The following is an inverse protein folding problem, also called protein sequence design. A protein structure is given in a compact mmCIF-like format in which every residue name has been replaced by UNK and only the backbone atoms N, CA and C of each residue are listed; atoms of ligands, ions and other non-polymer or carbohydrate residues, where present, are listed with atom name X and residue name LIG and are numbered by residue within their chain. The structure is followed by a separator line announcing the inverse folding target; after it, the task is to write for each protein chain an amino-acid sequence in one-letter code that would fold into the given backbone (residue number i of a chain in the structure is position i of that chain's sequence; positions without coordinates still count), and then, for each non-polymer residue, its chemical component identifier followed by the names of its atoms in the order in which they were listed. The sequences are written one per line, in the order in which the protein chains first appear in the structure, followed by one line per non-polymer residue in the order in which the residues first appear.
data_IF_366202688686
#
_entry.id   IF_366202688686
#
_cell.length_a   1.000
_cell.length_b   1.000
_cell.length_c   1.000
_cell.angle_alpha   90.00
_cell.angle_beta   90.00
_cell.angle_gamma   90.00
#
_symmetry.space_group_name_H-M   'P 1'
#
loop_
_entity.id
_entity.type
_entity.pdbx_description
1 polymer ?
#
# COMPACT_ATOMS: atom_id res chain seq x y z
N UNK A 1 16.67 -7.33 2.87
CA UNK A 1 16.87 -6.79 1.74
C UNK A 1 17.45 -5.68 2.09
N UNK A 2 17.96 -4.22 1.35
CA UNK A 2 18.64 -3.15 1.90
C UNK A 2 17.13 -2.17 1.35
N UNK A 3 17.52 -1.19 2.36
CA UNK A 3 16.39 0.09 2.31
C UNK A 3 16.68 0.47 1.04
N UNK A 4 17.55 0.18 0.23
CA UNK A 4 17.47 0.93 -1.28
C UNK A 4 16.26 0.29 -1.95
N UNK A 5 16.35 -0.96 -1.78
CA UNK A 5 15.23 -1.71 -2.78
C UNK A 5 14.06 -1.14 -2.63
N UNK A 6 13.85 -0.41 -1.93
CA UNK A 6 12.20 -0.10 -1.36
C UNK A 6 12.09 1.24 -2.32
N UNK A 7 13.11 1.92 -2.62
CA UNK A 7 13.41 3.21 -3.42
C UNK A 7 13.42 2.70 -4.39
N UNK A 8 14.09 1.64 -5.03
CA UNK A 8 14.29 1.41 -6.69
C UNK A 8 12.84 0.89 -6.91
N UNK A 9 12.00 -0.04 -6.08
CA UNK A 9 10.82 -0.06 -6.31
C UNK A 9 9.53 0.49 -6.54
N UNK A 10 9.90 2.08 -5.50
CA UNK A 10 8.66 2.95 -5.53
C UNK A 10 8.88 3.57 -7.25
N UNK A 11 10.36 3.87 -7.45
CA UNK A 11 10.43 4.22 -8.66
C UNK A 11 10.10 3.50 -9.76
N UNK A 12 9.52 2.50 -9.66
CA UNK A 12 9.45 1.33 -10.93
C UNK A 12 7.42 1.73 -10.50
N UNK A 13 7.12 1.45 -9.56
CA UNK A 13 5.65 1.94 -9.31
C UNK A 13 5.17 2.83 -9.44
N UNK A 14 6.25 4.01 -9.66
CA UNK A 14 5.69 5.60 -10.39
C UNK A 14 5.07 5.79 -11.72
N UNK A 15 5.31 4.55 -12.02
CA UNK A 15 5.42 4.63 -13.70
C UNK A 15 3.78 3.08 -13.76
N UNK A 16 3.80 2.58 -12.86
CA UNK A 16 2.43 1.81 -13.00
C UNK A 16 1.42 2.17 -13.97
N UNK A 17 0.37 3.46 -13.75
CA UNK A 17 -0.16 4.12 -14.83
C UNK A 17 0.36 3.54 -16.15
N UNK A 18 1.65 4.11 -16.60
CA UNK A 18 2.17 3.67 -17.97
C UNK A 18 2.25 2.62 -18.45
N UNK A 19 1.79 1.47 -17.96
CA UNK A 19 1.99 -0.05 -18.22
C UNK A 19 0.50 -0.85 -18.61
N UNK A 20 0.48 -1.73 -19.73
CA UNK A 20 -0.53 -2.07 -19.74
C UNK A 20 -1.48 -3.23 -18.70
N UNK A 21 -2.89 -2.98 -18.52
CA UNK A 21 -3.55 -3.72 -17.17
C UNK A 21 -3.15 -4.89 -16.66
N UNK A 22 -2.18 -5.75 -17.83
CA UNK A 22 -2.33 -7.08 -17.48
C UNK A 22 -0.42 -7.30 -16.79
N UNK A 23 0.44 -6.38 -17.04
CA UNK A 23 1.72 -6.02 -16.57
C UNK A 23 1.34 -5.03 -15.47
N UNK A 24 0.74 -4.43 -14.78
CA UNK A 24 -0.32 -4.11 -14.07
C UNK A 24 -0.46 -5.00 -12.91
N UNK A 25 -1.10 -5.57 -13.45
CA UNK A 25 -2.10 -6.57 -12.21
C UNK A 25 -0.94 -7.76 -11.67
N UNK A 26 -0.14 -8.17 -12.61
CA UNK A 26 1.60 -9.09 -12.57
C UNK A 26 2.51 -7.98 -11.41
N UNK A 27 2.37 -6.57 -11.72
CA UNK A 27 3.68 -6.21 -11.00
C UNK A 27 2.61 -6.26 -9.54
N UNK A 28 1.24 -6.21 -9.43
CA UNK A 28 0.82 -5.78 -7.80
C UNK A 28 0.67 -7.19 -7.16
N UNK A 29 0.29 -8.36 -7.91
CA UNK A 29 0.48 -9.66 -7.33
C UNK A 29 2.23 -10.48 -6.64
N UNK A 30 2.74 -9.91 -7.66
CA UNK A 30 3.90 -10.08 -7.36
C UNK A 30 4.49 -9.69 -6.08
N UNK A 31 4.05 -7.97 -5.98
CA UNK A 31 4.29 -7.46 -4.67
C UNK A 31 3.81 -7.67 -3.65
N UNK A 32 2.21 -8.00 -3.19
CA UNK A 32 1.58 -8.36 -2.58
C UNK A 32 2.30 -9.56 -2.03
N UNK A 33 2.75 -10.62 -2.41
CA UNK A 33 3.41 -11.77 -2.46
C UNK A 33 4.39 -12.08 -1.65
N UNK A 34 5.12 -10.71 -1.50
CA UNK A 34 6.66 -10.30 -0.90
C UNK A 34 6.82 -10.23 0.85
N UNK A 35 7.89 -10.28 1.43
CA UNK A 35 7.96 -9.97 2.92
C UNK A 35 7.01 -8.47 3.44
N UNK A 36 6.34 -8.67 3.97
CA UNK A 36 5.54 -7.28 4.68
C UNK A 36 6.45 -6.12 4.90
N UNK A 37 7.20 -6.37 5.07
CA UNK A 37 8.31 -4.93 5.73
C UNK A 37 9.06 -4.32 4.24
N UNK A 38 8.58 -5.25 3.36
CA UNK A 38 8.75 -4.57 1.51
C UNK A 38 7.85 -4.13 1.11
N UNK A 39 6.90 -4.94 1.08
CA UNK A 39 5.41 -4.61 0.47
C UNK A 39 4.34 -3.54 1.02
N UNK A 40 4.72 -3.50 2.67
CA UNK A 40 3.21 -2.58 2.54
C UNK A 40 3.73 -1.30 2.73
N UNK A 41 4.92 -0.71 2.97
CA UNK A 41 5.15 0.47 2.61
C UNK A 41 5.28 1.20 1.03
N UNK A 42 4.75 -0.36 0.55
CA UNK A 42 4.84 0.45 -1.25
C UNK A 42 3.41 0.16 -1.64
N UNK A 43 2.36 -0.17 -0.95
CA UNK A 43 0.81 -0.24 -0.88
C UNK A 43 0.30 0.69 -0.31
N UNK A 44 0.83 1.34 0.59
CA UNK A 44 0.71 2.89 1.44
C UNK A 44 1.13 3.94 0.28
N UNK A 45 2.14 3.91 -0.41
CA UNK A 45 2.61 4.77 -1.17
C UNK A 45 1.43 4.23 -2.64
N UNK A 46 1.13 3.70 -3.36
CA UNK A 46 0.12 3.45 -4.20
C UNK A 46 -1.03 4.29 -3.66
N UNK A 47 -1.65 4.05 -2.78
CA UNK A 47 -2.75 4.45 -1.95
C UNK A 47 -2.96 5.91 -2.01
N UNK A 48 -1.30 6.39 -1.32
CA UNK A 48 -1.49 7.82 -1.60
C UNK A 48 -1.59 8.32 -2.66
N UNK A 49 -0.68 7.94 -3.67
CA UNK A 49 0.10 8.74 -4.96
C UNK A 49 -1.19 8.32 -5.91
N UNK A 50 -1.54 6.93 -6.37
CA UNK A 50 -2.17 6.30 -7.27
C UNK A 50 -3.11 5.94 -7.16
N UNK A 51 -3.95 6.71 -7.01
CA UNK A 51 -5.50 6.08 -6.61
C UNK A 51 -6.17 5.84 -7.44
N UNK A 52 -6.02 5.88 -9.21
CA UNK A 52 -6.46 5.18 -10.40
C UNK A 52 -6.01 3.74 -9.87
N UNK A 53 -4.99 3.49 -9.91
CA UNK A 53 -4.78 1.80 -9.63
C UNK A 53 -5.45 1.28 -8.20
N UNK A 54 -5.91 1.94 -7.77
CA UNK A 54 -6.61 1.60 -6.03
C UNK A 54 -7.75 1.41 -6.45
N UNK A 55 -8.42 2.26 -7.03
CA UNK A 55 -9.83 1.65 -7.79
C UNK A 55 -10.12 0.56 -8.64
N UNK A 56 -8.89 0.66 -9.04
CA UNK A 56 -8.78 -0.03 -10.19
C UNK A 56 -9.02 -1.75 -9.81
N UNK A 57 -7.74 -2.00 -8.83
CA UNK A 57 -7.59 -2.78 -7.84
C UNK A 57 -7.43 -2.80 -6.45
N UNK A 58 -9.09 -3.31 -6.20
CA UNK A 58 -9.33 -3.31 -4.79
C UNK A 58 -8.92 -4.24 -3.66
N UNK A 59 -8.16 -5.27 -4.31
CA UNK A 59 -6.71 -6.11 -3.65
C UNK A 59 -6.23 -5.20 -2.87
N UNK A 60 -5.44 -3.87 -3.24
CA UNK A 60 -4.42 -3.59 -2.67
C UNK A 60 -5.30 -2.52 -1.34
N UNK A 61 -6.36 -2.10 -1.43
CA UNK A 61 -7.07 -1.85 -0.12
C UNK A 61 -7.70 -2.75 0.84
N UNK A 62 -8.04 -3.77 0.47
CA UNK A 62 -8.56 -5.06 1.20
C UNK A 62 -7.74 -5.51 1.93
N UNK A 63 -5.79 -5.22 1.10
CA UNK A 63 -4.91 -6.13 1.95
C UNK A 63 -3.89 -4.93 3.11
N UNK A 64 -4.11 -3.70 2.60
CA UNK A 64 -4.22 -2.36 3.51
C UNK A 64 -4.95 -2.54 4.68
N UNK A 65 -6.47 -2.95 4.68
CA UNK A 65 -7.04 -2.67 5.71
C UNK A 65 -6.69 -3.95 6.79
N UNK A 66 -6.26 -5.33 6.04
CA UNK A 66 -5.91 -6.52 7.15
C UNK A 66 -4.66 -6.22 7.70
N UNK A 67 -4.11 -5.81 7.00
CA UNK A 67 -2.20 -5.10 7.70
C UNK A 67 -2.72 -3.97 8.62
N UNK A 68 -3.32 -3.11 8.88
CA UNK A 68 -3.50 -1.94 9.49
C UNK A 68 -4.28 -2.97 11.08
N UNK A 69 -4.94 -3.85 10.73
CA UNK A 69 -5.49 -4.35 12.09
C UNK A 69 -3.94 -5.48 12.44
N UNK A 70 -3.23 -5.94 11.70
CA UNK A 70 -1.99 -6.64 11.90
C UNK A 70 -0.40 -6.40 12.15
N UNK A 71 -0.77 -5.17 11.99
CA UNK A 71 0.70 -4.15 11.79
C UNK A 71 0.26 -2.70 12.16
N UNK A 72 -0.09 -2.19 12.98
CA UNK A 72 -0.80 -1.08 13.31
C UNK A 72 0.88 0.03 13.74
N UNK A 73 1.83 -0.61 14.19
CA UNK A 73 3.05 0.51 14.49
C UNK A 73 3.38 1.08 12.88
N UNK A 74 3.65 -0.02 11.99
CA UNK A 74 3.95 0.74 10.87
C UNK A 74 3.22 1.65 9.97
N UNK A 75 1.87 1.48 10.50
CA UNK A 75 0.93 2.61 9.87
C UNK A 75 1.11 3.76 10.49
N UNK A 76 1.55 4.11 11.94
CA UNK A 76 1.49 5.04 12.89
C UNK A 76 3.35 5.36 11.95
N UNK A 77 4.10 4.88 11.89
CA UNK A 77 5.41 5.36 11.64
C UNK A 77 5.08 6.05 9.94
N UNK A 78 4.13 5.07 9.00
CA UNK A 78 4.00 5.96 7.81
C UNK A 78 3.67 7.13 8.05
N UNK A 79 2.87 7.80 8.95
CA UNK A 79 2.08 9.13 9.14
C UNK A 79 3.80 10.00 9.85
N UNK A 80 4.36 9.72 9.80
CA UNK A 80 5.48 10.68 10.11
C UNK A 80 6.70 10.43 9.05
N UNK A 81 6.33 9.38 8.30
CA UNK A 81 7.26 9.47 6.33
C UNK A 81 7.44 10.61 5.58
N UNK A 82 8.12 11.23 5.01
CA UNK A 82 8.18 11.54 3.43
C UNK A 82 7.74 11.12 2.33
N UNK A 83 7.47 9.48 2.60
CA UNK A 83 6.58 8.77 1.27
C UNK A 83 5.29 8.97 1.02
N UNK A 84 5.04 9.81 2.33
CA UNK A 84 3.37 9.90 2.18
C UNK A 84 2.74 11.55 2.21
N UNK A 85 2.50 11.68 0.73
CA UNK A 85 1.93 13.16 0.72
C UNK A 85 0.78 13.37 1.33
N UNK A 86 -0.39 12.90 1.77
CA UNK A 86 -1.77 12.48 2.40
C UNK A 86 -2.14 11.57 2.99
N UNK A 87 -1.59 11.91 4.64
CA UNK A 87 -1.54 10.59 5.61
C UNK A 87 -3.52 10.82 6.12
N UNK A 88 -4.17 11.30 5.72
CA UNK A 88 -5.47 10.89 5.84
C UNK A 88 -5.56 10.19 4.76
N UNK A 89 -4.85 9.78 4.19
CA UNK A 89 -5.92 8.15 3.29
C UNK A 89 -5.74 7.05 4.14
N UNK A 90 -4.45 7.04 4.93
CA UNK A 90 -3.83 5.44 5.52
C UNK A 90 -5.11 6.04 6.82
N UNK A 91 -5.16 7.09 7.73
CA UNK A 91 -6.26 7.08 8.64
C UNK A 91 -7.57 6.37 7.91
N UNK A 92 -8.10 7.09 7.33
CA UNK A 92 -9.23 6.76 6.67
C UNK A 92 -8.87 4.98 6.54
N UNK A 93 -7.86 4.84 6.31
CA UNK A 93 -7.90 3.12 6.18
C UNK A 93 -8.21 2.27 7.48
N UNK A 94 -7.02 2.48 8.61
CA UNK A 94 -7.23 2.85 9.70
C UNK A 94 -8.69 2.07 10.64
N UNK A 95 -9.50 3.28 10.22
CA UNK A 95 -10.46 3.65 10.50
C UNK A 95 -11.40 2.50 9.93
N UNK A 96 -11.30 2.02 8.66
CA UNK A 96 -12.17 0.73 7.81
C UNK A 96 -11.97 -0.46 8.76
N UNK A 97 -10.03 -0.47 9.29
CA UNK A 97 -10.01 -1.90 9.49
C UNK A 97 -10.77 -1.66 11.13
N UNK A 98 -10.70 -0.67 11.82
CA UNK A 98 -11.45 -0.94 13.42
C UNK A 98 -12.48 -0.85 13.13
N UNK A 99 -13.53 -0.90 12.14
CA UNK A 99 -14.62 -0.50 12.00
C UNK A 99 -15.29 -2.65 11.74
N UNK A 100 -13.81 -3.21 10.40
CA UNK A 100 -13.78 -4.70 10.34
C UNK A 100 -13.82 -5.30 11.45
N UNK A 101 -12.73 -5.11 12.76
CA UNK A 101 -12.88 -5.77 14.15
C UNK A 101 -14.08 -5.64 14.72
N UNK A 102 -14.81 -4.88 14.31
CA UNK A 102 -16.54 -4.80 15.28
C UNK A 102 -17.14 -5.67 15.12
N UNK A 103 -17.64 -6.07 13.28
CA UNK A 103 -18.05 -6.51 12.87
C UNK A 103 -18.19 -8.21 13.03
N UNK A 104 -16.68 -8.43 13.57
CA UNK A 104 -16.67 -9.74 14.18
C UNK A 104 -16.56 -10.66 15.38
#
# INVERSE_FOLDING_TARGET
LDARDIIKARVILSYIEEVDSKTQYRLLFELIRYDVDFHLPLLMYLMDQHQNICQQFEIIEETLISHAIDYPDTFADALHSDMIKNPQILIAIAEKAEKSKQAN
#
